data_IF_843153483665
#
_entry.id   IF_843153483665
#
_cell.length_a   1.000
_cell.length_b   1.000
_cell.length_c   1.000
_cell.angle_alpha   90.00
_cell.angle_beta   90.00
_cell.angle_gamma   90.00
#
_symmetry.space_group_name_H-M   'P 1'
#
loop_
_entity.id
_entity.type
_entity.pdbx_description
1 polymer ?
#
# COMPACT_ATOMS: atom_id res chain seq x y z
N UNK A 1 -1.18 20.75 2.93
CA UNK A 1 -1.89 19.83 2.09
C UNK A 1 -3.25 19.54 2.87
N UNK A 2 -3.17 18.99 4.19
CA UNK A 2 -4.63 18.15 4.75
C UNK A 2 -5.32 19.45 5.06
N UNK A 3 -4.88 20.65 5.28
CA UNK A 3 -5.77 21.75 5.80
C UNK A 3 -6.52 22.52 5.20
N UNK A 4 -5.45 22.59 3.88
CA UNK A 4 -6.43 23.20 2.39
C UNK A 4 -7.24 21.49 1.75
N UNK A 5 -7.23 20.43 1.84
CA UNK A 5 -8.39 19.41 1.54
C UNK A 5 -9.47 19.46 2.89
N UNK A 6 -9.47 20.07 4.03
CA UNK A 6 -10.51 20.05 4.54
C UNK A 6 -10.80 21.25 4.60
N UNK A 7 -10.59 22.48 4.38
CA UNK A 7 -10.97 23.52 4.00
C UNK A 7 -11.69 23.94 2.76
N UNK A 8 -11.45 22.89 1.74
CA UNK A 8 -11.50 22.68 0.48
C UNK A 8 -13.25 21.96 0.00
N UNK A 9 -13.24 21.44 1.21
CA UNK A 9 -14.35 20.43 1.18
C UNK A 9 -15.52 21.42 2.59
N UNK A 10 -15.03 22.09 3.17
CA UNK A 10 -16.32 22.67 4.19
C UNK A 10 -15.99 21.99 5.48
N UNK A 11 -15.26 20.51 5.41
CA UNK A 11 -15.69 20.02 6.95
C UNK A 11 -14.26 18.63 6.70
N UNK A 12 -14.30 18.03 8.31
CA UNK A 12 -14.35 16.90 8.52
C UNK A 12 -15.00 15.48 7.59
N UNK A 13 -14.05 14.79 6.58
CA UNK A 13 -14.75 13.28 5.96
C UNK A 13 -15.45 12.44 7.47
N UNK A 14 -14.52 12.78 8.14
CA UNK A 14 -15.00 11.55 9.50
C UNK A 14 -16.49 12.03 10.10
N UNK A 15 -16.84 13.25 10.12
CA UNK A 15 -18.29 13.68 10.64
C UNK A 15 -19.44 13.57 9.65
N UNK A 16 -19.03 13.48 8.48
CA UNK A 16 -19.95 13.30 6.97
C UNK A 16 -19.16 12.73 5.84
N UNK A 17 -19.73 11.60 5.79
CA UNK A 17 -18.68 10.59 4.67
C UNK A 17 -19.25 10.84 3.49
N UNK A 18 -20.31 11.85 2.80
CA UNK A 18 -20.44 11.90 1.51
C UNK A 18 -19.38 13.22 0.98
N UNK A 19 -18.95 13.84 2.14
CA UNK A 19 -17.21 15.02 1.98
C UNK A 19 -16.30 13.87 1.01
N UNK A 20 -16.39 12.50 1.46
CA UNK A 20 -15.12 11.72 0.60
C UNK A 20 -15.18 11.82 -0.84
N UNK A 21 -16.38 12.42 -1.19
CA UNK A 21 -16.77 12.19 -2.60
C UNK A 21 -16.22 13.24 -3.44
N UNK A 22 -16.27 14.66 -2.80
CA UNK A 22 -15.99 15.83 -2.99
C UNK A 22 -14.71 16.23 -2.88
N UNK A 23 -13.69 15.20 -2.05
CA UNK A 23 -12.14 15.72 -2.02
C UNK A 23 -11.46 15.86 -3.59
N UNK A 24 -10.83 16.49 -3.30
CA UNK A 24 -10.31 17.24 -5.08
C UNK A 24 -8.86 16.25 -5.16
N UNK A 25 -8.68 15.06 -5.98
CA UNK A 25 -7.18 14.15 -6.20
C UNK A 25 -5.85 14.76 -5.67
N UNK A 26 -6.08 16.03 -6.73
CA UNK A 26 -4.71 16.77 -6.18
C UNK A 26 -4.26 17.12 -4.89
N UNK A 27 -5.36 17.76 -3.67
CA UNK A 27 -4.92 17.83 -2.70
C UNK A 27 -5.20 16.38 -1.45
N UNK A 28 -5.69 15.54 -1.75
CA UNK A 28 -5.40 14.57 -1.05
C UNK A 28 -4.12 13.63 -1.38
N UNK A 29 -3.75 13.70 -2.99
CA UNK A 29 -2.68 12.87 -3.66
C UNK A 29 -1.05 13.20 -2.31
N UNK A 30 -1.15 14.50 -2.25
CA UNK A 30 0.31 14.70 -1.35
C UNK A 30 0.11 14.57 0.34
N UNK A 31 -1.20 14.00 0.86
CA UNK A 31 -0.69 13.73 2.07
C UNK A 31 -0.86 12.35 2.32
N UNK A 32 -0.85 11.70 1.36
CA UNK A 32 -0.29 10.26 1.07
C UNK A 32 1.05 10.59 1.05
N UNK A 33 1.63 11.52 0.77
CA UNK A 33 3.74 11.66 1.12
C UNK A 33 3.50 11.39 2.48
N UNK A 34 2.80 11.49 3.54
CA UNK A 34 2.96 11.72 5.00
C UNK A 34 3.55 9.84 5.02
N UNK A 35 3.30 8.84 4.46
CA UNK A 35 3.82 7.61 4.38
C UNK A 35 5.46 7.58 4.46
N UNK A 36 6.21 8.14 3.19
CA UNK A 36 7.43 8.21 3.07
C UNK A 36 7.99 9.22 4.21
N UNK A 37 7.39 10.31 4.95
CA UNK A 37 7.76 10.95 5.51
C UNK A 37 8.08 10.37 6.85
N UNK A 38 6.59 9.76 7.30
CA UNK A 38 6.88 9.29 8.51
C UNK A 38 8.55 7.47 8.36
N UNK A 39 8.16 7.10 7.39
CA UNK A 39 9.33 5.99 6.94
C UNK A 39 11.08 6.46 7.24
N UNK A 40 11.07 8.17 6.65
CA UNK A 40 12.30 8.29 6.71
C UNK A 40 12.58 9.03 8.35
N UNK A 41 11.78 9.74 8.79
CA UNK A 41 11.58 9.94 10.15
C UNK A 41 12.10 8.87 11.31
N UNK A 42 11.12 7.81 11.00
CA UNK A 42 11.58 6.35 11.73
C UNK A 42 12.76 5.88 11.10
N UNK A 43 13.38 6.12 10.13
CA UNK A 43 15.03 5.81 10.22
C UNK A 43 15.71 6.58 10.43
N UNK A 44 15.45 7.68 10.64
CA UNK A 44 16.35 8.83 11.18
C UNK A 44 16.68 8.00 12.73
N UNK A 45 15.92 8.24 14.03
CA UNK A 45 15.46 7.68 15.03
C UNK A 45 16.11 6.07 15.39
N UNK A 46 16.18 5.71 13.91
CA UNK A 46 16.66 4.14 13.92
C UNK A 46 17.92 4.50 13.93
N UNK A 47 18.89 5.21 13.28
CA UNK A 47 20.18 5.59 13.16
C UNK A 47 20.39 6.16 14.85
N UNK A 48 19.73 7.11 15.26
CA UNK A 48 20.18 7.64 16.67
C UNK A 48 20.67 6.42 17.51
N UNK A 49 19.36 5.26 17.34
CA UNK A 49 19.66 3.89 18.05
C UNK A 49 20.78 3.18 17.69
N UNK A 50 20.66 3.30 16.59
CA UNK A 50 22.03 2.51 16.14
C UNK A 50 23.59 2.79 16.71
N UNK A 51 23.32 4.55 16.94
CA UNK A 51 24.89 5.35 17.31
C UNK A 51 24.64 5.12 19.05
N UNK A 52 23.62 4.64 19.89
CA UNK A 52 23.65 4.03 21.42
C UNK A 52 23.04 5.92 21.87
N UNK A 53 23.09 6.45 20.98
CA UNK A 53 22.47 7.82 21.72
C UNK A 53 21.10 8.13 22.53
N UNK A 54 19.93 6.46 22.05
CA UNK A 54 18.97 6.42 22.70
C UNK A 54 18.64 5.37 23.15
N UNK A 55 18.01 4.73 24.35
CA UNK A 55 17.78 3.54 24.71
C UNK A 55 16.68 2.88 23.49
N UNK A 56 16.79 1.66 24.32
CA UNK A 56 15.27 0.61 22.92
C UNK A 56 13.86 1.08 23.42
N UNK A 57 13.45 1.33 24.61
CA UNK A 57 12.53 1.60 25.21
C UNK A 57 12.14 3.49 25.05
N UNK A 58 12.95 3.99 24.28
CA UNK A 58 12.74 5.29 24.27
C UNK A 58 12.29 5.63 23.05
N UNK A 59 13.68 4.55 22.00
CA UNK A 59 13.15 4.42 20.52
C UNK A 59 11.52 3.94 20.36
N UNK A 60 11.08 2.79 21.22
CA UNK A 60 9.72 2.07 21.03
C UNK A 60 8.52 3.58 21.15
N UNK A 61 8.70 4.17 22.46
CA UNK A 61 7.74 5.14 22.55
C UNK A 61 7.95 6.45 21.18
N UNK A 62 8.81 6.60 20.50
CA UNK A 62 9.20 7.46 19.84
C UNK A 62 8.47 7.12 18.61
N UNK A 63 8.69 6.03 18.80
CA UNK A 63 8.28 5.26 17.28
C UNK A 63 6.74 5.01 16.94
N UNK A 64 5.76 4.77 18.45
CA UNK A 64 4.73 4.56 18.47
C UNK A 64 3.72 6.01 18.24
N UNK A 65 4.49 6.71 19.19
CA UNK A 65 3.91 8.67 18.72
C UNK A 65 4.17 8.94 17.24
N UNK A 66 5.12 8.59 17.09
CA UNK A 66 5.26 8.81 15.21
C UNK A 66 4.37 8.01 14.33
N UNK A 67 3.46 7.08 14.69
CA UNK A 67 2.52 5.68 14.34
C UNK A 67 1.36 6.37 14.61
N UNK A 68 1.05 7.05 15.47
CA UNK A 68 -0.08 7.72 16.55
C UNK A 68 -0.37 9.35 15.61
N UNK A 69 0.79 9.89 15.54
CA UNK A 69 0.39 10.97 14.31
C UNK A 69 -0.07 10.67 13.29
N UNK A 70 0.61 9.85 12.45
CA UNK A 70 0.54 9.26 11.38
C UNK A 70 -1.32 8.34 10.79
N UNK A 71 -1.60 8.04 11.82
CA UNK A 71 -2.86 7.24 12.03
C UNK A 71 -3.83 8.46 11.87
N UNK A 72 -3.65 9.50 13.17
CA UNK A 72 -4.48 10.56 13.14
C UNK A 72 -4.92 11.33 11.87
N UNK A 73 -3.39 11.57 11.49
CA UNK A 73 -3.61 12.75 10.16
C UNK A 73 -4.23 11.63 8.99
N UNK A 74 -4.16 10.26 8.99
CA UNK A 74 -4.91 9.74 7.37
C UNK A 74 -5.94 9.89 8.30
N UNK A 75 -6.74 9.06 9.75
CA UNK A 75 -7.98 8.91 9.97
C UNK A 75 -8.99 10.46 9.51
N UNK A 76 -8.61 11.75 9.56
CA UNK A 76 -9.23 13.06 9.62
C UNK A 76 -9.29 13.03 7.72
N UNK A 77 -9.07 12.41 6.95
CA UNK A 77 -9.65 11.54 5.23
C UNK A 77 -10.22 10.41 5.23
N UNK A 78 -10.59 9.96 6.47
CA UNK A 78 -11.39 8.23 6.17
C UNK A 78 -10.96 7.44 5.37
N UNK A 79 -9.55 7.42 5.04
CA UNK A 79 -8.97 6.78 4.10
C UNK A 79 -8.19 5.47 4.85
N UNK A 80 -8.95 4.06 4.67
CA UNK A 80 -8.01 2.91 5.46
C UNK A 80 -6.88 1.97 5.02
N UNK A 81 -6.56 2.23 3.72
CA UNK A 81 -5.57 1.37 2.96
C UNK A 81 -4.02 2.13 3.82
N UNK A 82 -4.08 3.62 3.75
CA UNK A 82 -3.17 4.40 4.23
C UNK A 82 -2.56 4.46 5.67
N UNK A 83 -3.71 3.75 6.39
CA UNK A 83 -3.31 3.26 7.77
C UNK A 83 -2.56 1.97 7.98
N UNK A 84 -3.35 0.92 7.24
CA UNK A 84 -2.65 0.00 6.89
C UNK A 84 -1.22 -0.21 6.33
N UNK A 85 -0.87 0.86 5.62
CA UNK A 85 0.30 1.05 5.24
C UNK A 85 1.34 1.84 5.78
N UNK A 86 0.76 2.78 6.89
CA UNK A 86 1.72 2.86 8.13
C UNK A 86 1.88 1.89 9.04
N UNK A 87 1.18 1.47 9.41
CA UNK A 87 1.62 0.19 10.64
C UNK A 87 2.31 -1.21 9.89
N UNK A 88 1.75 -1.60 8.96
CA UNK A 88 2.74 -2.64 8.36
C UNK A 88 4.31 -2.25 7.93
N UNK A 89 4.39 -0.64 7.52
CA UNK A 89 6.04 -0.19 6.98
C UNK A 89 6.24 0.18 8.06
N UNK A 90 6.44 0.47 9.44
CA UNK A 90 6.26 0.85 10.89
C UNK A 90 6.80 -0.54 11.43
N UNK A 91 6.09 -1.46 11.73
CA UNK A 91 6.46 -2.96 11.85
C UNK A 91 7.73 -3.48 11.35
N UNK A 92 7.54 -3.32 9.69
CA UNK A 92 8.86 -4.28 8.76
C UNK A 92 10.21 -3.29 9.08
N UNK A 93 10.31 -1.74 9.24
CA UNK A 93 11.48 -0.85 9.78
C UNK A 93 11.92 -1.83 11.20
N UNK A 94 11.04 -1.57 12.14
CA UNK A 94 11.21 -1.72 13.58
C UNK A 94 11.94 -3.84 13.65
N UNK A 95 11.27 -4.20 12.88
CA UNK A 95 11.61 -5.91 12.78
C UNK A 95 13.53 -5.89 11.97
N UNK A 96 13.28 -5.12 10.41
CA UNK A 96 14.65 -4.67 10.37
C UNK A 96 16.06 -4.31 11.32
N UNK A 97 15.44 -3.27 12.36
CA UNK A 97 16.09 -2.18 12.95
C UNK A 97 16.16 -3.07 13.89
N UNK A 98 15.99 -3.85 14.60
CA UNK A 98 16.17 -5.38 15.62
C UNK A 98 15.51 -4.38 16.76
N UNK A 99 14.59 -3.69 16.30
CA UNK A 99 14.17 -2.93 17.75
C UNK A 99 13.16 -4.08 18.32
N UNK A 100 11.87 -4.33 17.51
CA UNK A 100 10.74 -5.65 18.00
C UNK A 100 11.51 -6.93 17.62
N UNK A 101 10.85 -7.53 18.58
CA UNK A 101 10.84 -9.23 18.50
C UNK A 101 9.89 -9.91 17.37
N UNK A 102 10.14 -11.06 16.97
CA UNK A 102 9.55 -11.66 15.96
C UNK A 102 8.23 -11.60 16.44
N UNK A 103 8.09 -12.73 17.39
CA UNK A 103 6.51 -12.74 18.39
C UNK A 103 5.98 -11.30 18.42
N UNK A 104 6.40 -10.57 18.48
CA UNK A 104 5.64 -9.00 19.03
C UNK A 104 5.22 -8.50 17.33
N UNK A 105 5.83 -9.04 17.21
CA UNK A 105 5.96 -8.57 15.17
C UNK A 105 4.04 -10.11 14.50
N UNK A 106 4.35 -10.91 15.20
CA UNK A 106 3.34 -11.84 14.95
C UNK A 106 1.82 -11.64 15.51
N UNK A 107 2.33 -11.42 17.12
CA UNK A 107 1.05 -11.00 17.94
C UNK A 107 0.46 -9.63 17.65
N UNK A 108 0.92 -9.50 16.91
CA UNK A 108 0.62 -7.57 16.23
C UNK A 108 -0.18 -7.79 15.00
N UNK A 109 0.12 -9.00 13.98
CA UNK A 109 -0.80 -8.86 13.11
C UNK A 109 -1.72 -9.78 12.89
N UNK A 110 -1.56 -10.72 14.31
CA UNK A 110 -2.90 -11.27 14.74
C UNK A 110 -4.03 -10.82 15.59
N UNK A 111 -3.55 -9.59 15.85
CA UNK A 111 -4.81 -8.68 16.37
C UNK A 111 -5.49 -7.79 15.16
N UNK A 112 -4.19 -7.42 14.72
CA UNK A 112 -4.71 -6.64 13.33
C UNK A 112 -5.76 -7.25 12.49
N UNK A 113 -5.28 -8.66 12.32
CA UNK A 113 -6.56 -9.90 11.27
C UNK A 113 -7.53 -9.68 12.36
N UNK A 114 -7.30 -10.02 13.85
CA UNK A 114 -8.98 -9.85 15.00
C UNK A 114 -9.66 -8.48 14.46
N UNK A 115 -8.96 -7.78 14.47
CA UNK A 115 -9.73 -6.33 14.60
C UNK A 115 -10.27 -6.27 12.92
N UNK A 116 -9.53 -6.19 12.31
CA UNK A 116 -10.58 -6.64 10.85
C UNK A 116 -11.19 -6.90 10.59
N UNK A 117 -11.74 -8.45 11.13
CA UNK A 117 -12.91 -8.94 11.42
C UNK A 117 -13.68 -8.82 12.05
N UNK A 118 -13.50 -8.10 13.19
CA UNK A 118 -14.25 -7.47 14.24
C UNK A 118 -14.92 -6.05 13.49
N UNK A 119 -14.46 -5.40 13.07
CA UNK A 119 -14.96 -4.08 12.35
C UNK A 119 -16.22 -4.56 11.09
N UNK A 120 -15.23 -5.85 10.49
CA UNK A 120 -16.02 -6.04 9.12
C UNK A 120 -17.38 -6.86 9.92
N UNK A 121 -17.57 -7.50 10.35
CA UNK A 121 -18.71 -7.87 11.08
C UNK A 121 -19.85 -6.83 11.81
N UNK A 122 -18.90 -6.12 12.66
CA UNK A 122 -20.20 -5.18 12.89
C UNK A 122 -21.01 -4.22 12.17
N UNK A 123 -19.79 -3.92 11.04
CA UNK A 123 -20.56 -3.12 9.98
C UNK A 123 -21.74 -4.08 9.14
N UNK A 124 -20.91 -5.41 8.49
CA UNK A 124 -22.19 -6.14 7.91
C UNK A 124 -23.14 -6.19 9.11
N UNK A 125 -23.65 -6.28 10.25
CA UNK A 125 -24.78 -6.14 11.10
C UNK A 125 -25.49 -4.66 10.90
N UNK A 126 -24.42 -3.97 10.82
CA UNK A 126 -24.80 -2.57 10.71
C UNK A 126 -25.73 -1.99 9.17
N UNK A 127 -25.06 -2.56 8.55
CA UNK A 127 -25.67 -2.02 6.82
C UNK A 127 -27.01 -3.17 6.43
N UNK A 128 -27.47 -3.52 7.21
CA UNK A 128 -28.84 -4.72 7.11
C UNK A 128 -28.87 -5.42 5.39
N UNK A 129 -28.07 -5.81 5.51
CA UNK A 129 -27.50 -6.55 4.43
C UNK A 129 -27.39 -8.43 4.90
N UNK A 130 -28.22 -8.88 5.52
CA UNK A 130 -28.41 -10.06 6.23
C UNK A 130 -29.37 -11.00 5.74
N UNK A 131 -28.48 -11.38 5.08
CA UNK A 131 -29.05 -13.05 5.08
C UNK A 131 -28.36 -13.81 6.19
N UNK A 132 -29.12 -14.38 7.32
CA UNK A 132 -28.60 -15.08 8.71
C UNK A 132 -28.08 -15.95 8.85
N UNK A 133 -26.61 -16.22 8.14
CA UNK A 133 -25.69 -17.00 7.96
C UNK A 133 -24.25 -16.82 7.77
N UNK A 134 -23.99 -15.46 7.91
CA UNK A 134 -22.50 -15.18 7.83
C UNK A 134 -21.75 -15.07 9.19
N UNK A 135 -21.00 -16.30 9.60
CA UNK A 135 -20.31 -15.88 10.24
C UNK A 135 -19.25 -14.74 10.20
N UNK A 136 -18.15 -14.43 11.20
CA UNK A 136 -17.14 -13.58 10.90
C UNK A 136 -16.06 -14.01 9.75
N UNK A 137 -15.89 -14.99 10.00
CA UNK A 137 -14.87 -15.95 8.57
C UNK A 137 -15.20 -15.31 7.28
N UNK A 138 -17.02 -15.50 7.06
CA UNK A 138 -17.38 -15.41 5.75
C UNK A 138 -17.24 -14.01 5.06
N UNK A 139 -17.08 -12.98 5.74
CA UNK A 139 -16.97 -12.01 5.45
C UNK A 139 -15.70 -11.43 5.23
N UNK A 140 -15.17 -12.40 5.75
CA UNK A 140 -13.57 -12.31 5.05
C UNK A 140 -12.99 -12.78 3.72
N UNK A 141 -13.82 -13.94 3.36
CA UNK A 141 -14.17 -15.28 2.29
C UNK A 141 -14.82 -14.59 1.19
N UNK A 142 -16.02 -13.34 1.53
CA UNK A 142 -16.38 -13.03 0.35
C UNK A 142 -15.63 -11.74 -0.03
N UNK A 143 -14.92 -11.13 0.60
CA UNK A 143 -13.68 -10.00 0.24
C UNK A 143 -12.67 -10.40 -0.56
N UNK A 144 -12.21 -11.78 -0.46
CA UNK A 144 -11.65 -12.59 -0.92
C UNK A 144 -11.95 -13.29 -2.53
N UNK A 145 -13.32 -13.56 -2.69
CA UNK A 145 -13.80 -14.38 -3.58
C UNK A 145 -14.50 -12.80 -4.50
N UNK A 146 -14.53 -12.03 -3.90
CA UNK A 146 -14.89 -10.88 -5.06
C UNK A 146 -13.24 -10.65 -5.38
N UNK A 147 -12.55 -10.02 -4.89
CA UNK A 147 -11.39 -9.70 -5.39
C UNK A 147 -10.63 -10.43 -6.68
N UNK A 148 -10.95 -11.97 -6.47
CA UNK A 148 -10.80 -13.25 -6.83
C UNK A 148 -11.31 -13.34 -8.28
N UNK A 149 -12.89 -13.33 -7.76
CA UNK A 149 -13.85 -13.10 -8.71
C UNK A 149 -13.67 -12.05 -10.46
N UNK A 150 -13.28 -11.15 -9.80
CA UNK A 150 -12.55 -9.70 -10.86
C UNK A 150 -11.66 -10.79 -11.61
N UNK A 151 -10.64 -10.82 -10.76
CA UNK A 151 -9.03 -11.19 -11.47
C UNK A 151 -9.28 -12.01 -12.61
N UNK A 152 -10.38 -13.26 -12.29
CA UNK A 152 -10.62 -14.06 -13.11
C UNK A 152 -11.33 -13.93 -14.48
N UNK A 153 -12.43 -13.01 -14.12
CA UNK A 153 -12.83 -12.20 -15.35
C UNK A 153 -11.71 -11.76 -16.08
N UNK A 154 -11.28 -10.35 -15.57
CA UNK A 154 -10.21 -10.03 -16.32
C UNK A 154 -9.26 -10.50 -16.86
N UNK A 155 -8.88 -11.93 -16.42
CA UNK A 155 -8.24 -12.95 -16.50
C UNK A 155 -9.29 -13.55 -18.14
N UNK A 156 -10.06 -13.84 -18.10
CA UNK A 156 -10.84 -14.22 -19.37
C UNK A 156 -11.37 -13.34 -20.77
N UNK A 157 -11.13 -12.04 -20.21
CA UNK A 157 -11.11 -10.80 -21.23
C UNK A 157 -10.38 -10.63 -21.90
N UNK A 158 -8.81 -10.46 -21.01
CA UNK A 158 -7.62 -10.07 -21.32
C UNK A 158 -6.79 -10.89 -22.20
N UNK A 159 -7.04 -12.51 -21.98
CA UNK A 159 -6.43 -13.56 -23.46
C UNK A 159 -4.95 -13.23 -22.85
N UNK A 160 -3.66 -13.82 -23.54
CA UNK A 160 -2.73 -14.13 -23.35
C UNK A 160 -1.84 -12.82 -23.45
N UNK A 161 -2.31 -11.68 -24.16
CA UNK A 161 -1.65 -10.25 -25.01
C UNK A 161 -2.01 -9.09 -24.09
N UNK A 162 -3.13 -9.23 -23.62
CA UNK A 162 -3.84 -7.83 -22.83
C UNK A 162 -4.88 -7.02 -23.89
N UNK A 163 -5.49 -6.36 -23.28
CA UNK A 163 -6.60 -5.71 -24.05
C UNK A 163 -6.05 -3.76 -24.77
N UNK A 164 -5.91 -3.69 -23.58
CA UNK A 164 -5.57 -2.45 -22.96
C UNK A 164 -4.19 -1.76 -23.96
N UNK A 165 -2.91 -2.99 -23.72
CA UNK A 165 -1.61 -2.28 -24.27
C UNK A 165 -0.75 -1.25 -23.42
N UNK A 166 -1.63 -0.80 -21.95
CA UNK A 166 -0.92 -0.01 -21.59
C UNK A 166 -2.05 1.63 -21.18
N UNK A 167 -2.76 1.49 -21.95
CA UNK A 167 -4.33 2.40 -21.56
C UNK A 167 -4.68 2.85 -20.21
N UNK A 168 -4.33 2.01 -19.24
CA UNK A 168 -4.55 1.14 -17.71
C UNK A 168 -3.31 2.15 -17.27
N UNK A 169 -2.32 1.57 -17.48
CA UNK A 169 -0.97 2.75 -16.87
C UNK A 169 -1.01 4.52 -17.53
N UNK A 170 -1.89 4.45 -18.20
CA UNK A 170 -1.78 5.77 -19.11
C UNK A 170 -3.30 6.82 -18.33
N UNK A 171 -3.86 6.31 -17.82
CA UNK A 171 -5.11 6.53 -16.84
C UNK A 171 -5.01 6.51 -15.71
N UNK A 172 -3.57 6.49 -14.76
CA UNK A 172 -3.38 6.47 -14.32
C UNK A 172 -2.33 7.90 -13.74
N UNK A 173 -2.00 8.15 -15.09
CA UNK A 173 -1.44 9.74 -15.15
C UNK A 173 -2.93 10.89 -14.64
N UNK A 174 -2.50 12.30 -14.43
CA UNK A 174 -3.48 13.17 -13.70
C UNK A 174 -3.69 13.53 -15.02
N UNK A 175 -4.87 14.28 -15.37
CA UNK A 175 -5.83 14.43 -16.65
C UNK A 175 -6.11 13.24 -17.44
N UNK A 176 -6.55 12.29 -17.28
CA UNK A 176 -7.77 11.02 -17.84
C UNK A 176 -8.77 10.94 -17.10
N UNK A 177 -10.05 11.51 -17.76
CA UNK A 177 -11.04 11.35 -17.43
C UNK A 177 -12.16 10.25 -16.84
N UNK A 178 -11.30 9.09 -16.57
CA UNK A 178 -11.29 7.84 -15.88
C UNK A 178 -10.20 7.55 -15.27
N UNK A 179 -10.46 7.91 -13.74
CA UNK A 179 -9.28 6.47 -13.18
C UNK A 179 -8.91 4.99 -13.63
N UNK A 180 -8.06 4.38 -13.39
CA UNK A 180 -7.37 3.17 -14.05
C UNK A 180 -8.67 2.18 -13.04
N UNK A 181 -9.24 2.73 -11.90
CA UNK A 181 -10.04 1.53 -10.87
C UNK A 181 -11.57 2.00 -11.59
N UNK A 182 -11.92 3.18 -12.14
CA UNK A 182 -12.61 2.90 -12.70
C UNK A 182 -13.08 2.57 -14.15
N UNK A 183 -11.85 2.30 -15.08
CA UNK A 183 -11.74 2.09 -16.15
C UNK A 183 -11.68 0.48 -16.01
N UNK A 184 -11.54 -0.55 -14.71
CA UNK A 184 -11.54 -1.65 -14.54
C UNK A 184 -13.15 -2.13 -14.26
N UNK A 185 -13.97 -1.18 -13.37
CA UNK A 185 -15.47 -1.37 -12.99
C UNK A 185 -16.12 -1.29 -14.61
N UNK A 186 -15.87 -0.28 -15.28
CA UNK A 186 -16.13 -0.50 -16.62
C UNK A 186 -16.54 -1.66 -17.62
N UNK A 187 -15.11 -2.07 -17.62
CA UNK A 187 -14.60 -3.36 -18.70
C UNK A 187 -15.65 -4.51 -18.12
N UNK A 188 -15.28 -4.79 -16.57
CA UNK A 188 -16.24 -5.53 -15.69
C UNK A 188 -18.08 -5.43 -15.76
N UNK A 189 -18.36 -4.40 -17.09
CA UNK A 189 -19.99 -4.51 -16.62
C UNK A 189 -20.62 -4.51 -15.47
N UNK A 190 -20.00 -4.23 -14.41
CA UNK A 190 -21.07 -4.65 -12.90
C UNK A 190 -21.41 -3.34 -12.28
N UNK A 191 -20.73 -2.49 -12.26
CA UNK A 191 -21.18 -0.68 -11.86
C UNK A 191 -20.46 0.43 -12.74
N UNK A 192 -20.55 1.16 -13.76
CA UNK A 192 -20.03 2.07 -14.36
C UNK A 192 -19.86 3.05 -13.29
N UNK A 193 -19.98 3.51 -12.19
CA UNK A 193 -19.77 4.31 -10.95
C UNK A 193 -19.16 4.14 -9.90
N UNK A 194 -18.35 2.75 -9.60
CA UNK A 194 -18.25 2.66 -8.28
C UNK A 194 -16.28 2.09 -8.87
N UNK A 195 -15.63 2.28 -8.30
CA UNK A 195 -14.38 1.36 -8.33
C UNK A 195 -13.78 0.27 -8.23
N UNK A 196 -13.69 -0.23 -9.30
CA UNK A 196 -13.34 -1.72 -9.07
C UNK A 196 -11.49 -1.86 -9.13
N UNK A 197 -11.12 -2.32 -7.41
CA UNK A 197 -9.88 -2.62 -7.76
C UNK A 197 -9.46 -3.72 -7.67
N UNK A 198 -8.56 -4.23 -9.67
CA UNK A 198 -7.93 -5.27 -9.77
C UNK A 198 -6.78 -5.42 -8.67
N UNK A 199 -6.95 -6.34 -8.32
CA UNK A 199 -5.30 -6.99 -7.43
C UNK A 199 -4.03 -6.54 -8.27
N UNK A 200 -3.11 -6.53 -7.26
CA UNK A 200 -1.49 -6.94 -8.15
C UNK A 200 -1.64 -7.16 -9.27
N UNK A 201 -1.67 -7.86 -9.92
CA UNK A 201 -1.99 -8.83 -11.08
C UNK A 201 -2.77 -8.18 -12.15
N UNK A 202 -4.30 -7.63 -11.44
CA UNK A 202 -4.90 -7.21 -12.70
C UNK A 202 -5.01 -6.03 -13.60
N UNK A 203 -4.31 -5.38 -12.94
CA UNK A 203 -3.58 -4.45 -14.12
C UNK A 203 -2.87 -4.28 -15.32
N UNK A 204 -2.00 -5.55 -14.83
CA UNK A 204 -1.02 -6.41 -16.03
C UNK A 204 -1.77 -7.24 -16.70
N UNK A 205 -2.56 -7.62 -16.12
CA UNK A 205 -3.59 -8.71 -17.37
C UNK A 205 -4.28 -7.71 -17.94
N UNK A 206 -4.90 -6.81 -18.01
CA UNK A 206 -5.69 -6.24 -18.88
C UNK A 206 -5.25 -5.61 -19.70
N UNK A 207 -3.45 -5.01 -19.21
CA UNK A 207 -2.87 -4.25 -20.32
C UNK A 207 -1.79 -4.90 -21.77
N UNK A 208 -1.63 -6.11 -20.48
CA UNK A 208 -0.24 -7.18 -21.31
C UNK A 208 -0.19 -8.88 -21.12
N UNK A 209 -1.74 -8.89 -20.63
CA UNK A 209 -2.10 -10.15 -20.51
C UNK A 209 -1.15 -10.94 -19.55
N UNK A 210 -0.96 -12.08 -19.55
CA UNK A 210 -0.45 -13.32 -18.61
C UNK A 210 1.05 -13.31 -18.95
N UNK A 211 2.14 -12.62 -19.84
CA UNK A 211 3.12 -12.34 -20.41
C UNK A 211 3.60 -11.05 -19.35
N UNK A 212 2.01 -10.12 -19.43
CA UNK A 212 2.61 -8.97 -19.05
C UNK A 212 2.65 -9.25 -17.18
N UNK A 213 1.66 -10.11 -16.39
CA UNK A 213 2.33 -10.65 -15.46
C UNK A 213 3.21 -11.36 -14.98
N UNK A 214 4.10 -12.51 -15.79
CA UNK A 214 5.32 -12.92 -15.14
C UNK A 214 6.06 -12.28 -15.69
N UNK A 215 6.12 -10.94 -16.49
CA UNK A 215 7.50 -9.75 -16.11
C UNK A 215 7.47 -8.89 -15.03
N UNK A 216 6.05 -8.53 -14.92
CA UNK A 216 5.99 -7.73 -13.52
C UNK A 216 6.28 -8.61 -12.27
N UNK A 217 6.28 -9.65 -12.18
CA UNK A 217 6.15 -10.40 -11.11
C UNK A 217 7.99 -10.83 -11.03
N UNK A 218 8.65 -11.02 -12.16
CA UNK A 218 10.02 -11.37 -12.30
C UNK A 218 10.43 -9.68 -11.48
N UNK A 219 10.45 -8.75 -12.07
CA UNK A 219 10.48 -7.12 -12.15
C UNK A 219 10.52 -6.94 -10.45
N UNK A 220 9.25 -7.16 -10.16
CA UNK A 220 9.23 -7.07 -8.24
C UNK A 220 9.82 -7.68 -7.04
N UNK A 221 10.14 -9.17 -8.09
CA UNK A 221 10.75 -10.12 -7.43
C UNK A 221 12.48 -9.56 -7.53
N UNK A 222 12.64 -8.89 -8.74
CA UNK A 222 14.16 -8.22 -8.91
C UNK A 222 14.53 -7.36 -7.73
N UNK A 223 13.50 -6.32 -7.74
CA UNK A 223 13.73 -5.06 -6.85
C UNK A 223 13.25 -5.27 -5.27
N UNK A 224 12.91 -6.29 -4.94
CA UNK A 224 12.50 -6.65 -3.74
C UNK A 224 14.24 -7.86 -3.46
N UNK A 225 14.73 -8.45 -3.92
CA UNK A 225 15.49 -9.04 -3.86
C UNK A 225 16.52 -8.37 -3.59
N UNK A 226 16.71 -7.12 -4.51
CA UNK A 226 18.09 -6.52 -4.46
C UNK A 226 18.25 -5.79 -3.56
N UNK A 227 16.95 -4.85 -2.78
CA UNK A 227 16.72 -4.30 -1.47
C UNK A 227 17.07 -4.77 -0.59
N UNK A 228 16.65 -6.34 -0.04
CA UNK A 228 16.79 -6.96 0.98
C UNK A 228 18.30 -7.46 0.57
N UNK A 229 18.99 -7.64 0.11
CA UNK A 229 20.68 -7.76 -0.34
C UNK A 229 21.28 -6.42 0.00
N UNK A 230 21.30 -5.28 -0.22
CA UNK A 230 21.61 -4.51 0.15
C UNK A 230 21.42 -3.95 1.52
N UNK A 231 20.44 -4.13 2.06
CA UNK A 231 19.82 -3.68 3.74
C UNK A 231 21.11 -4.85 4.50
N UNK A 232 21.31 -6.11 3.94
CA UNK A 232 21.90 -7.87 4.34
C UNK A 232 23.44 -7.05 4.56
N UNK A 233 24.20 -6.14 3.64
CA UNK A 233 25.73 -5.90 3.13
C UNK A 233 25.63 -4.50 3.48
N UNK A 234 24.62 -3.02 3.53
CA UNK A 234 25.35 -2.49 4.48
C UNK A 234 24.42 -1.67 5.96
N UNK A 235 23.50 -2.36 5.97
CA UNK A 235 22.91 -2.66 7.70
C UNK A 235 22.63 -0.92 7.92
N UNK A 236 21.95 -0.10 6.48
CA UNK A 236 21.74 1.23 6.51
C UNK A 236 20.68 1.71 6.99
N UNK A 237 20.41 2.12 8.08
CA UNK A 237 18.50 2.40 8.23
C UNK A 237 18.26 3.27 7.46
N UNK A 238 18.95 3.92 6.31
CA UNK A 238 18.23 4.58 5.22
C UNK A 238 17.57 3.56 4.30
N UNK A 239 18.51 2.53 4.28
CA UNK A 239 18.00 1.48 3.09
C UNK A 239 16.67 0.34 3.27
N UNK A 240 16.79 0.54 4.68
CA UNK A 240 16.15 -0.14 5.48
C UNK A 240 14.39 0.02 5.32
N UNK A 241 14.47 1.41 5.87
CA UNK A 241 13.38 2.53 5.46
C UNK A 241 12.17 2.50 3.64
N UNK A 242 13.46 2.67 2.75
CA UNK A 242 12.79 2.61 1.40
C UNK A 242 12.36 0.90 0.61
N UNK A 243 13.27 0.33 1.66
CA UNK A 243 12.82 -1.52 1.59
C UNK A 243 11.35 -1.84 1.92
N UNK A 244 11.35 -1.14 3.59
CA UNK A 244 10.09 -1.39 4.23
C UNK A 244 8.76 -0.79 3.54
N UNK A 245 9.41 0.41 2.76
CA UNK A 245 8.14 0.88 1.85
C UNK A 245 7.65 0.23 0.75
N UNK A 246 8.64 0.28 -0.06
CA UNK A 246 8.08 -1.09 -1.51
C UNK A 246 7.44 -2.42 -1.07
N UNK A 247 8.12 -2.74 0.55
CA UNK A 247 7.50 -4.18 0.57
C UNK A 247 6.15 -4.13 1.55
N UNK A 248 6.13 -2.96 1.76
CA UNK A 248 4.50 -2.64 2.15
C UNK A 248 3.85 -2.26 1.19
N UNK A 249 3.63 -1.55 0.01
CA UNK A 249 2.85 -1.32 -1.02
C UNK A 249 2.66 -2.40 -2.11
N UNK A 250 4.04 -3.32 -2.09
CA UNK A 250 3.76 -5.07 -2.63
C UNK A 250 2.51 -5.40 -1.63
N UNK A 251 2.60 -5.63 -0.42
CA UNK A 251 1.80 -6.52 0.30
C UNK A 251 0.65 -5.83 0.51
N UNK A 252 0.44 -4.68 0.24
CA UNK A 252 -0.79 -4.16 0.23
C UNK A 252 -1.42 -4.03 -1.72
N UNK A 253 -0.42 -4.06 -2.54
CA UNK A 253 -0.53 -4.35 -3.89
C UNK A 253 -1.94 -5.64 -3.80
N UNK A 254 -1.40 -6.46 -3.05
CA UNK A 254 -2.13 -7.73 -3.63
C UNK A 254 -3.87 -7.26 -3.53
N UNK A 255 -4.38 -7.06 -2.29
CA UNK A 255 -5.33 -6.15 -2.35
C UNK A 255 -6.04 -4.68 -3.12
N UNK A 256 -5.34 -4.12 -3.31
CA UNK A 256 -5.87 -2.81 -3.64
C UNK A 256 -5.24 -2.26 -5.21
N UNK A 257 -3.99 -3.22 -5.56
CA UNK A 257 -3.41 -3.06 -6.76
C UNK A 257 -2.88 -1.62 -6.51
N UNK A 258 -1.12 -2.06 -7.10
CA UNK A 258 -0.39 -0.81 -7.45
C UNK A 258 -1.37 -0.03 -9.07
N UNK A 259 -2.14 0.81 -8.60
CA UNK A 259 -2.34 1.29 -9.67
C UNK A 259 -2.49 3.20 -9.45
N UNK A 260 -2.07 3.25 -8.14
CA UNK A 260 -1.75 4.66 -7.63
C UNK A 260 -0.45 5.50 -8.22
N UNK A 261 -0.36 6.50 -8.96
CA UNK A 261 0.90 7.02 -9.81
C UNK A 261 1.96 7.58 -8.57
N UNK A 262 1.15 7.71 -7.53
CA UNK A 262 2.35 7.88 -6.68
C UNK A 262 3.28 6.59 -6.18
N UNK A 263 2.66 5.80 -6.17
CA UNK A 263 3.35 4.40 -5.77
C UNK A 263 4.27 3.73 -6.82
N UNK A 264 3.61 3.92 -8.30
CA UNK A 264 4.36 3.67 -9.46
C UNK A 264 5.56 5.02 -9.50
N UNK A 265 5.36 5.75 -9.04
CA UNK A 265 6.51 6.76 -8.77
C UNK A 265 7.92 6.13 -7.46
N UNK A 266 7.59 6.09 -6.49
CA UNK A 266 7.96 5.44 -5.63
C UNK A 266 9.05 4.20 -5.97
N UNK A 267 8.28 3.37 -6.89
CA UNK A 267 8.91 2.00 -6.99
C UNK A 267 9.69 2.50 -8.37
N UNK A 268 9.81 3.69 -8.75
CA UNK A 268 10.46 4.05 -9.71
C UNK A 268 11.74 4.59 -9.15
N UNK A 269 11.95 5.75 -8.17
CA UNK A 269 13.02 6.06 -7.47
C UNK A 269 13.67 5.37 -6.90
N UNK A 270 12.64 4.17 -6.35
CA UNK A 270 13.72 3.33 -5.67
C UNK A 270 14.41 1.97 -6.19
N UNK A 271 13.92 1.66 -7.53
CA UNK A 271 14.63 1.21 -8.28
C UNK A 271 15.43 1.83 -9.45
N UNK A 272 15.41 2.97 -9.29
CA UNK A 272 17.08 3.75 -9.64
C UNK A 272 18.16 4.25 -8.86
N UNK A 273 17.31 4.17 -7.26
CA UNK A 273 18.19 3.82 -5.85
C UNK A 273 19.38 3.18 -6.07
N UNK A 274 18.22 1.78 -6.29
CA UNK A 274 19.33 0.35 -6.63
C UNK A 274 19.93 0.19 -7.37
N UNK A 275 19.78 0.72 -8.30
CA UNK A 275 20.69 0.63 -9.67
C UNK A 275 22.22 1.58 -9.55
N UNK A 276 22.12 2.87 -9.04
CA UNK A 276 22.65 3.66 -9.00
C UNK A 276 24.18 3.22 -7.44
N UNK A 277 23.64 2.33 -6.21
CA UNK A 277 24.39 1.51 -5.45
C UNK A 277 25.21 0.45 -6.08
N UNK A 278 23.90 -0.26 -7.25
CA UNK A 278 24.87 -1.48 -7.93
C UNK A 278 26.36 -0.84 -8.97
N UNK A 279 25.57 0.29 -9.50
CA UNK A 279 26.75 0.27 -10.52
C UNK A 279 27.80 1.67 -9.93
N UNK A 280 27.47 1.84 -8.83
CA UNK A 280 28.71 2.22 -7.96
C UNK A 280 29.54 1.43 -7.27
N UNK A 281 28.60 0.63 -6.87
CA UNK A 281 29.30 -1.02 -6.35
C UNK A 281 29.99 -1.61 -7.16
N UNK A 282 30.84 -1.26 -8.28
CA UNK A 282 31.55 -2.37 -9.02
C UNK A 282 32.96 -3.25 -8.05
N UNK A 283 32.58 -3.11 -6.56
CA UNK A 283 33.06 -4.08 -6.03
C UNK A 283 32.31 -4.98 -5.21
N UNK A 284 31.09 -4.84 -4.94
CA UNK A 284 30.14 -5.54 -4.34
C UNK A 284 29.64 -6.59 -5.34
N UNK A 285 30.39 -7.60 -5.29
CA UNK A 285 29.63 -8.81 -6.07
C UNK A 285 28.39 -9.57 -5.58
N UNK A 286 27.17 -9.02 -6.15
CA UNK A 286 26.09 -9.43 -6.22
C UNK A 286 25.97 -10.34 -6.75
N UNK A 287 26.47 -11.93 -6.81
CA UNK A 287 25.91 -13.11 -7.61
C UNK A 287 25.18 -13.90 -6.77
#
# INVERSE_FOLDING_TARGET
>A
FLFISIASVGGLPILKSSLRYSLKPIFTMPVFLVIPGIGLIASHRLNQYKKGEISRSQVRFRFLVLTLIGMITVLTLEYRTPIIAILLMMIIIAYYGEILSVWEVILGALIGVCAIMGIGYLRSLNELAISSNTSMFSTLEHRANFTMHVLNLLNQISGNFGILHGKMIASSMPGSDLGPRMLVGKLIAWRTEVTVTPTLLGQMIVDFGKIGVALEMCLLGFILGTGYKIIKITKDTFYIAIYSLILTYSILGVETGILDIQILFYFFIISFIYLAVILKGKGIKIY
#
